data_IF_803623231621
#
_entry.id   IF_803623231621
#
_cell.length_a   1.000
_cell.length_b   1.000
_cell.length_c   1.000
_cell.angle_alpha   90.00
_cell.angle_beta   90.00
_cell.angle_gamma   90.00
#
_symmetry.space_group_name_H-M   'P 1'
#
loop_
_entity.id
_entity.type
_entity.pdbx_description
1 polymer ?
#
# COMPACT_ATOMS: atom_id res chain seq x y z
N UNK A 1 7.91 2.35 13.98
CA UNK A 1 7.72 0.91 13.87
C UNK A 1 7.28 0.57 14.91
N UNK A 2 6.43 -0.48 15.09
CA UNK A 2 5.98 -1.03 16.02
C UNK A 2 5.33 -2.89 15.49
N UNK A 3 5.60 -3.16 16.61
CA UNK A 3 4.72 -4.77 16.31
C UNK A 3 4.23 -5.51 17.23
N UNK A 4 3.27 -6.45 16.97
CA UNK A 4 2.28 -7.12 17.81
C UNK A 4 3.02 -8.05 18.46
N UNK A 5 3.02 -8.32 19.70
CA UNK A 5 3.85 -9.12 20.56
C UNK A 5 3.44 -10.94 20.28
N UNK A 6 4.29 -10.99 19.47
CA UNK A 6 4.35 -12.49 18.72
C UNK A 6 5.46 -13.36 19.30
N UNK A 7 5.08 -14.40 19.86
CA UNK A 7 6.48 -15.11 20.13
C UNK A 7 7.40 -15.56 18.89
N UNK A 8 6.77 -16.15 17.37
CA UNK A 8 7.37 -16.30 16.53
C UNK A 8 8.18 -15.15 16.12
N UNK A 9 7.74 -13.74 16.48
CA UNK A 9 8.17 -12.76 15.89
C UNK A 9 9.56 -12.27 16.21
N UNK A 10 9.18 -12.49 17.84
CA UNK A 10 10.54 -11.88 18.51
C UNK A 10 11.57 -12.79 18.17
N UNK A 11 11.32 -13.85 17.64
CA UNK A 11 12.69 -15.21 17.71
C UNK A 11 13.06 -14.83 16.66
N UNK A 12 12.43 -14.53 15.54
CA UNK A 12 13.17 -14.06 13.99
C UNK A 12 13.49 -13.00 13.95
N UNK A 13 13.17 -11.91 14.90
CA UNK A 13 13.85 -10.78 14.99
C UNK A 13 15.38 -10.62 15.33
N UNK A 14 15.77 -11.69 16.57
CA UNK A 14 16.44 -11.89 17.41
C UNK A 14 17.68 -12.84 16.80
N UNK A 15 16.77 -13.96 15.75
CA UNK A 15 17.68 -14.97 15.26
C UNK A 15 18.23 -14.90 14.01
N UNK A 16 17.24 -14.27 13.19
CA UNK A 16 18.12 -13.62 11.50
C UNK A 16 19.33 -12.56 11.29
N UNK A 17 20.43 -13.22 11.98
CA UNK A 17 21.27 -12.08 11.90
C UNK A 17 22.29 -12.33 10.25
N UNK A 18 21.72 -13.35 9.74
CA UNK A 18 22.59 -12.75 8.00
C UNK A 18 22.33 -12.80 6.89
N UNK A 19 20.64 -11.48 7.23
CA UNK A 19 20.40 -10.35 6.70
C UNK A 19 20.86 -9.13 6.97
N UNK A 20 21.53 -8.32 6.40
CA UNK A 20 22.28 -6.73 6.68
C UNK A 20 20.92 -6.02 6.79
N UNK A 21 20.47 -6.10 6.18
CA UNK A 21 18.51 -5.17 5.77
C UNK A 21 17.79 -5.17 7.33
N UNK A 22 17.75 -6.35 7.43
CA UNK A 22 16.71 -6.78 9.05
C UNK A 22 17.70 -6.25 10.00
N UNK A 23 19.03 -6.52 10.31
CA UNK A 23 19.76 -5.71 11.21
C UNK A 23 19.74 -4.03 11.16
N UNK A 24 19.59 -3.23 10.02
CA UNK A 24 19.59 -2.16 10.16
C UNK A 24 18.20 -1.43 10.46
N UNK A 25 17.24 -2.47 9.92
CA UNK A 25 15.72 -2.17 10.35
C UNK A 25 15.79 -2.16 11.86
N UNK A 26 16.39 -3.17 12.10
CA UNK A 26 16.15 -3.65 13.55
C UNK A 26 16.92 -2.30 14.76
N UNK A 27 18.29 -1.99 14.30
CA UNK A 27 19.08 -1.22 15.50
C UNK A 27 18.36 0.30 14.96
N UNK A 28 17.53 0.52 14.15
CA UNK A 28 17.00 1.92 13.76
C UNK A 28 15.32 2.47 13.96
N UNK A 29 14.87 1.20 13.97
CA UNK A 29 13.21 1.40 13.90
C UNK A 29 12.30 0.37 14.84
N UNK A 30 12.90 -0.90 15.27
CA UNK A 30 11.86 -2.06 15.95
C UNK A 30 12.35 -2.17 17.54
N UNK A 31 13.81 -1.36 17.71
CA UNK A 31 14.39 -1.07 19.21
C UNK A 31 13.75 -0.01 19.66
N UNK A 32 12.80 0.18 20.40
CA UNK A 32 12.98 1.69 21.58
C UNK A 32 13.32 1.69 22.60
N UNK A 33 14.44 2.51 23.42
CA UNK A 33 15.37 2.07 24.39
C UNK A 33 15.93 0.82 24.41
N UNK A 34 16.35 -0.33 24.07
CA UNK A 34 16.90 -1.61 23.86
C UNK A 34 15.81 -2.70 23.90
N UNK A 35 14.62 -1.91 23.72
CA UNK A 35 13.04 -2.87 23.87
C UNK A 35 12.13 -3.23 22.86
N UNK A 36 11.81 -4.11 22.31
CA UNK A 36 11.23 -4.01 21.13
C UNK A 36 9.97 -3.07 21.21
N UNK A 37 9.36 -2.20 20.45
CA UNK A 37 8.08 -1.31 20.16
C UNK A 37 7.09 -2.36 20.52
N UNK A 38 6.32 -3.08 21.55
CA UNK A 38 5.04 -3.53 20.88
C UNK A 38 3.89 -2.91 21.59
N UNK A 39 3.08 -3.08 20.07
CA UNK A 39 1.84 -2.30 20.26
C UNK A 39 0.30 -2.92 20.27
N UNK A 40 -0.49 -2.86 21.08
CA UNK A 40 -2.03 -3.52 20.79
C UNK A 40 -2.35 -3.26 18.87
N UNK A 41 -2.48 -4.45 18.73
CA UNK A 41 -3.23 -4.29 17.38
C UNK A 41 -4.26 -3.28 16.85
N UNK A 42 -5.20 -2.48 17.68
CA UNK A 42 -6.19 -1.63 17.58
C UNK A 42 -5.09 -0.49 17.14
N UNK A 43 -4.15 -0.16 18.19
CA UNK A 43 -3.15 0.73 18.10
C UNK A 43 -2.42 1.21 16.66
N UNK A 44 -1.87 0.04 16.72
CA UNK A 44 -0.43 -0.13 15.52
C UNK A 44 -1.34 0.38 14.34
N UNK A 45 -2.29 -0.21 14.02
CA UNK A 45 -3.72 -0.10 12.86
C UNK A 45 -4.12 1.42 12.91
N UNK A 46 -4.12 1.87 13.90
CA UNK A 46 -4.96 2.95 13.78
C UNK A 46 -3.43 4.21 13.27
N UNK A 47 -2.58 4.03 14.09
CA UNK A 47 -1.41 4.68 13.70
C UNK A 47 -0.91 4.42 12.16
N UNK A 48 -1.17 3.25 11.37
CA UNK A 48 -0.69 3.21 9.80
C UNK A 48 -2.23 4.04 9.04
N UNK A 49 -2.96 4.19 9.74
CA UNK A 49 -4.12 4.88 9.13
C UNK A 49 -3.62 6.49 8.89
N UNK A 50 -3.02 6.76 10.19
CA UNK A 50 -2.72 7.95 10.42
C UNK A 50 -1.60 8.50 9.00
N UNK A 51 -0.76 7.62 9.05
CA UNK A 51 0.20 7.43 7.83
C UNK A 51 1.59 7.88 8.47
N UNK A 52 2.91 7.62 8.03
CA UNK A 52 4.07 7.63 8.14
C UNK A 52 4.39 6.56 9.56
N UNK A 53 3.78 5.85 9.61
CA UNK A 53 4.44 4.41 10.87
C UNK A 53 4.07 3.11 9.93
N UNK A 54 4.76 2.42 10.40
CA UNK A 54 4.98 0.91 9.38
C UNK A 54 4.77 -0.03 10.52
N UNK A 55 3.59 -1.02 10.73
CA UNK A 55 3.16 -1.67 12.28
C UNK A 55 3.29 -3.35 11.34
N UNK A 56 3.97 -3.91 11.95
CA UNK A 56 4.22 -5.59 11.77
C UNK A 56 3.32 -6.49 12.92
N UNK A 57 2.27 -7.32 12.00
CA UNK A 57 1.59 -7.82 12.73
C UNK A 57 1.31 -9.23 12.04
N UNK A 58 0.26 -10.06 12.67
CA UNK A 58 -0.07 -11.00 11.70
C UNK A 58 -1.33 -10.92 11.14
N UNK A 59 -1.48 -11.53 9.52
CA UNK A 59 -2.77 -10.72 8.78
C UNK A 59 -4.01 -11.65 8.92
N UNK A 60 -3.69 -12.44 9.86
CA UNK A 60 -5.02 -12.97 10.50
C UNK A 60 -5.81 -11.68 11.91
N UNK A 61 -5.04 -11.28 12.21
CA UNK A 61 -5.01 -10.06 13.29
C UNK A 61 -5.58 -9.02 12.43
N UNK A 62 -4.86 -8.47 11.22
CA UNK A 62 -4.81 -7.46 10.52
C UNK A 62 -5.63 -7.05 9.65
N UNK A 63 -6.06 -8.15 8.55
CA UNK A 63 -7.02 -7.82 7.84
C UNK A 63 -8.37 -7.58 8.33
N UNK A 64 -8.73 -8.05 9.46
CA UNK A 64 -10.11 -7.54 9.60
C UNK A 64 -10.11 -6.70 10.45
N UNK A 65 -9.46 -5.81 11.03
CA UNK A 65 -9.20 -4.51 12.03
C UNK A 65 -9.17 -3.31 10.52
N UNK A 66 -8.57 -3.84 9.61
CA UNK A 66 -7.78 -2.57 8.53
C UNK A 66 -9.90 -2.88 7.40
N UNK A 67 -10.27 -3.77 7.07
CA UNK A 67 -11.31 -4.05 6.86
C UNK A 67 -12.64 -3.26 7.37
N UNK A 68 -12.52 -3.29 8.92
CA UNK A 68 -13.55 -2.21 9.64
C UNK A 68 -13.32 -0.74 9.89
N UNK A 69 -11.63 -0.22 9.73
CA UNK A 69 -11.51 0.81 9.62
C UNK A 69 -10.55 1.95 8.94
N UNK A 70 -10.48 1.31 7.53
CA UNK A 70 -9.79 1.90 6.77
C UNK A 70 -10.94 2.18 5.65
N UNK A 71 -10.52 3.27 4.78
CA UNK A 71 -11.60 3.85 3.83
C UNK A 71 -10.55 3.24 3.09
N UNK A 72 -11.61 3.29 1.63
CA UNK A 72 -10.89 2.65 0.49
C UNK A 72 -9.31 3.51 -0.12
N UNK A 73 -9.51 4.72 -0.33
CA UNK A 73 -8.90 5.06 -0.23
C UNK A 73 -7.77 5.11 0.55
N UNK A 74 -7.51 4.81 1.48
CA UNK A 74 -6.65 4.24 2.48
C UNK A 74 -6.08 2.98 2.33
N UNK A 75 -7.04 1.81 1.97
CA UNK A 75 -6.12 0.43 1.46
C UNK A 75 -5.84 0.88 -0.03
N UNK A 76 -6.18 1.30 -0.72
CA UNK A 76 -5.57 1.46 -2.04
C UNK A 76 -3.88 2.78 -2.25
N UNK A 77 -3.95 2.91 -0.68
CA UNK A 77 -2.63 4.01 -0.69
C UNK A 77 -1.86 2.92 0.40
N UNK A 78 -2.41 2.13 0.93
CA UNK A 78 -1.14 1.28 1.64
C UNK A 78 -0.38 0.14 1.38
N UNK A 79 0.83 -0.31 1.58
CA UNK A 79 1.44 -1.06 0.78
C UNK A 79 1.58 -1.88 2.05
N UNK A 80 1.77 -3.58 1.74
CA UNK A 80 1.72 -4.51 2.57
C UNK A 80 3.44 -5.14 2.26
N UNK A 81 3.96 -5.34 3.21
CA UNK A 81 5.89 -6.15 2.96
C UNK A 81 5.47 -7.37 4.06
N UNK A 82 6.20 -8.23 3.27
CA UNK A 82 5.93 -9.74 3.50
C UNK A 82 7.87 -9.62 4.50
N UNK A 83 7.37 -9.49 5.71
CA UNK A 83 8.69 -9.04 6.82
C UNK A 83 9.44 -10.43 7.36
N UNK A 84 8.60 -11.26 7.69
CA UNK A 84 8.41 -12.70 8.17
C UNK A 84 8.11 -13.67 6.94
N UNK A 85 9.25 -14.20 6.60
CA UNK A 85 8.89 -15.61 4.79
C UNK A 85 8.13 -16.38 5.94
N UNK A 86 6.72 -16.83 5.54
CA UNK A 86 6.25 -17.73 6.30
C UNK A 86 6.32 -19.42 6.52
N UNK A 87 6.89 -19.26 7.58
CA UNK A 87 7.53 -20.57 8.03
C UNK A 87 6.47 -22.04 7.55
N UNK A 88 6.87 -23.27 7.40
CA UNK A 88 6.13 -24.11 7.57
C UNK A 88 5.89 -24.43 8.74
N UNK A 89 4.36 -24.44 9.04
CA UNK A 89 4.16 -24.53 10.67
C UNK A 89 3.46 -26.46 10.12
N UNK A 90 3.82 -26.86 11.44
CA UNK A 90 3.64 -28.54 11.29
C UNK A 90 3.26 -29.41 12.46
N UNK A 91 2.39 -30.13 12.71
CA UNK A 91 2.10 -30.84 13.97
C UNK A 91 3.50 -31.42 14.57
N UNK A 92 3.48 -31.09 15.83
CA UNK A 92 4.79 -31.68 17.00
C UNK A 92 4.79 -33.50 17.49
N UNK A 93 5.14 -33.88 17.01
CA UNK A 93 5.19 -35.44 17.84
C UNK A 93 6.22 -35.93 18.60
N UNK A 94 6.20 -36.29 19.56
CA UNK A 94 7.62 -36.94 20.03
C UNK A 94 8.17 -37.74 19.81
N UNK A 95 9.68 -37.71 19.72
CA UNK A 95 10.40 -38.38 18.97
C UNK A 95 10.85 -40.35 18.79
N UNK A 96 10.02 -40.69 18.15
CA UNK A 96 9.37 -42.06 18.15
C UNK A 96 8.43 -42.50 18.19
N UNK A 97 7.47 -41.03 18.03
CA UNK A 97 6.26 -41.67 18.08
C UNK A 97 5.64 -42.36 16.68
N UNK A 98 4.37 -43.62 17.45
CA UNK A 98 3.92 -44.38 15.78
C UNK A 98 3.25 -43.21 15.57
N UNK A 99 3.08 -42.46 15.55
CA UNK A 99 1.85 -41.83 15.10
C UNK A 99 2.20 -40.61 14.46
N UNK A 100 3.52 -40.41 14.33
CA UNK A 100 4.43 -39.93 13.35
C UNK A 100 3.91 -39.63 11.60
N UNK A 101 4.08 -40.53 11.31
CA UNK A 101 3.78 -41.58 9.95
C UNK A 101 2.15 -41.09 9.80
N UNK A 102 1.34 -41.09 11.04
CA UNK A 102 -0.13 -40.88 10.16
C UNK A 102 -0.69 -39.55 10.25
N UNK A 103 0.31 -39.01 11.18
CA UNK A 103 -0.32 -37.38 11.37
C UNK A 103 0.48 -36.79 10.06
N UNK A 104 1.51 -37.51 9.36
CA UNK A 104 2.00 -36.80 8.27
C UNK A 104 1.38 -37.12 6.92
N UNK A 105 0.88 -38.52 6.82
CA UNK A 105 -0.25 -38.48 5.30
C UNK A 105 -1.26 -38.14 5.97
N UNK A 106 -2.22 -37.73 6.90
CA UNK A 106 -3.01 -36.94 7.09
C UNK A 106 -2.98 -36.25 6.80
N UNK A 107 -2.08 -35.00 7.22
CA UNK A 107 -1.60 -33.64 6.49
C UNK A 107 -1.77 -33.42 5.26
N UNK A 108 -0.83 -34.32 4.38
CA UNK A 108 -0.77 -34.37 2.89
C UNK A 108 -2.08 -34.69 2.16
N UNK A 109 -3.63 -35.31 2.76
CA UNK A 109 -4.48 -35.94 2.30
C UNK A 109 -5.18 -34.54 2.69
N UNK A 110 -5.06 -34.14 3.35
CA UNK A 110 -5.87 -32.77 3.92
C UNK A 110 -5.27 -31.42 3.08
N UNK A 111 -3.99 -31.32 2.73
CA UNK A 111 -3.76 -29.85 1.80
C UNK A 111 -4.02 -30.33 0.64
N UNK A 112 -3.87 -31.79 0.07
CA UNK A 112 -4.10 -32.72 -1.53
C UNK A 112 -5.62 -32.47 -1.76
N UNK A 113 -6.72 -32.32 -0.36
CA UNK A 113 -7.86 -32.20 -0.28
C UNK A 113 -8.62 -30.51 -1.01
N UNK A 114 -7.55 -30.09 -0.47
CA UNK A 114 -7.89 -28.21 -0.29
C UNK A 114 -8.81 -28.07 0.94
N UNK A 115 -8.77 -29.06 1.85
CA UNK A 115 -9.33 -28.92 3.14
C UNK A 115 -8.58 -27.68 4.11
N UNK A 116 -7.08 -27.65 4.09
CA UNK A 116 -6.23 -26.42 4.76
C UNK A 116 -6.83 -25.14 4.05
N UNK A 117 -7.29 -24.78 2.57
CA UNK A 117 -7.46 -23.76 1.64
C UNK A 117 -8.52 -23.49 1.95
N UNK A 118 -9.63 -24.18 2.33
CA UNK A 118 -11.33 -23.86 2.63
C UNK A 118 -11.47 -23.26 4.00
N UNK A 119 -10.31 -23.81 4.95
CA UNK A 119 -10.32 -23.23 6.46
C UNK A 119 -9.44 -22.48 6.48
N UNK A 120 -8.57 -21.92 6.24
CA UNK A 120 -8.03 -20.50 5.62
C UNK A 120 -8.54 -19.58 5.58
N UNK A 121 -9.80 -19.74 4.18
CA UNK A 121 -10.49 -19.11 3.64
C UNK A 121 -11.65 -18.70 5.15
N UNK A 122 -11.77 -19.51 5.49
CA UNK A 122 -13.23 -19.72 6.52
C UNK A 122 -12.98 -18.77 7.81
N UNK A 123 -11.20 -18.75 8.50
CA UNK A 123 -10.64 -18.67 9.14
C UNK A 123 -10.17 -17.25 9.16
N UNK A 124 -9.59 -16.94 8.08
CA UNK A 124 -8.57 -15.73 7.86
C UNK A 124 -9.76 -14.63 7.08
N UNK A 125 -9.70 -13.72 7.57
CA UNK A 125 -10.45 -12.63 6.61
C UNK A 125 -9.58 -12.54 5.30
N UNK A 126 -10.93 -12.25 3.99
CA UNK A 126 -10.34 -12.01 2.98
C UNK A 126 -9.26 -10.84 2.96
N UNK A 127 -8.27 -10.77 2.22
CA UNK A 127 -7.37 -9.57 1.89
C UNK A 127 -8.12 -8.26 1.70
N UNK A 128 -8.00 -7.21 2.36
CA UNK A 128 -8.55 -6.26 1.51
C UNK A 128 -8.16 -5.94 0.13
N UNK A 129 -8.86 -6.04 -0.80
CA UNK A 129 -8.58 -5.73 -2.44
C UNK A 129 -8.72 -3.71 -2.88
N UNK A 130 -8.07 -3.28 -3.23
CA UNK A 130 -7.78 -1.66 -4.04
C UNK A 130 -8.87 -2.13 -5.24
N UNK A 131 -10.38 -2.16 -4.62
CA UNK A 131 -10.89 -1.56 -6.00
C UNK A 131 -11.23 -0.45 -6.91
N UNK A 132 -10.15 -0.26 -7.62
CA UNK A 132 -10.02 0.87 -8.16
C UNK A 132 -11.39 1.23 -9.11
N UNK A 133 -12.15 0.87 -9.88
CA UNK A 133 -13.47 1.03 -10.26
C UNK A 133 -14.03 1.95 -9.42
N UNK A 134 -13.81 1.65 -8.27
CA UNK A 134 -15.10 2.57 -7.42
C UNK A 134 -14.32 4.11 -6.98
N UNK A 135 -12.93 3.73 -7.66
CA UNK A 135 -11.74 4.87 -7.17
C UNK A 135 -12.45 6.37 -8.12
N UNK A 136 -13.12 7.13 -7.51
CA UNK A 136 -12.92 8.84 -8.11
C UNK A 136 -11.86 9.26 -7.68
N UNK A 137 -10.86 9.13 -8.04
CA UNK A 137 -9.45 9.77 -8.51
C UNK A 137 -9.90 11.62 -8.43
N UNK A 138 -9.97 12.49 -7.14
CA UNK A 138 -10.21 14.01 -7.70
C UNK A 138 -8.67 14.37 -7.93
N UNK A 139 -8.07 14.21 -9.32
CA UNK A 139 -7.49 15.01 -10.38
C UNK A 139 -7.03 16.25 -9.37
N UNK A 140 -6.43 16.26 -8.78
CA UNK A 140 -6.28 18.02 -8.38
C UNK A 140 -5.29 18.77 -9.31
N UNK A 141 -5.96 20.50 -9.48
CA UNK A 141 -5.37 21.32 -10.41
C UNK A 141 -3.97 21.46 -10.60
N UNK A 142 -2.92 20.73 -9.81
CA UNK A 142 -1.89 20.38 -9.53
C UNK A 142 -1.15 19.67 -10.59
N UNK A 143 -1.77 18.56 -10.73
CA UNK A 143 -1.36 17.22 -11.37
C UNK A 143 -1.73 18.03 -12.85
N UNK A 144 -2.69 18.87 -13.28
CA UNK A 144 -3.03 19.26 -14.41
C UNK A 144 -2.69 20.70 -14.69
N UNK A 145 -1.41 21.12 -14.42
CA UNK A 145 -1.06 22.57 -14.46
C UNK A 145 -0.55 22.59 -15.50
N UNK A 146 0.28 21.92 -16.14
CA UNK A 146 0.82 21.49 -17.74
C UNK A 146 -0.09 21.86 -18.97
N UNK A 147 -1.27 21.43 -18.34
CA UNK A 147 -2.66 21.42 -19.72
C UNK A 147 -3.33 22.69 -19.44
N UNK A 148 -3.37 23.51 -18.00
CA UNK A 148 -3.67 24.77 -18.20
C UNK A 148 -2.69 25.66 -18.83
N UNK A 149 -1.40 25.97 -18.59
CA UNK A 149 -0.97 26.64 -19.09
C UNK A 149 -0.43 26.42 -20.55
N UNK A 150 -0.46 25.51 -21.22
CA UNK A 150 -0.95 25.28 -22.51
C UNK A 150 -1.98 25.75 -23.22
N UNK A 151 -2.79 25.55 -22.83
CA UNK A 151 -4.45 25.98 -23.32
C UNK A 151 -4.32 27.71 -22.85
N UNK A 152 -3.83 28.11 -21.91
CA UNK A 152 -3.77 29.60 -21.54
C UNK A 152 -2.77 30.15 -22.48
N UNK A 153 -1.47 29.77 -22.78
CA UNK A 153 -0.72 30.59 -24.25
C UNK A 153 -1.38 30.24 -25.60
N UNK A 154 -2.14 29.45 -25.85
CA UNK A 154 -2.82 28.98 -26.65
C UNK A 154 -3.96 30.43 -27.26
N UNK A 155 -4.34 30.56 -25.92
CA UNK A 155 -5.71 31.71 -26.30
C UNK A 155 -5.57 33.11 -26.33
N UNK A 156 -4.17 33.24 -25.66
CA UNK A 156 -2.89 34.56 -25.72
C UNK A 156 -2.66 34.87 -27.35
N UNK A 157 -2.09 33.75 -27.48
CA UNK A 157 -1.62 33.81 -28.99
C UNK A 157 -2.60 34.04 -29.89
N UNK A 158 -3.46 33.27 -29.90
CA UNK A 158 -4.78 33.78 -30.87
C UNK A 158 -5.03 34.92 -30.80
N UNK A 159 -5.44 35.41 -29.54
CA UNK A 159 -5.57 36.98 -29.25
C UNK A 159 -4.84 37.77 -29.74
N UNK A 160 -3.30 37.61 -29.24
CA UNK A 160 -2.49 38.75 -30.64
C UNK A 160 -2.06 38.36 -31.70
N UNK A 161 -2.19 37.38 -32.31
CA UNK A 161 -2.83 37.39 -34.23
C UNK A 161 -3.91 38.39 -34.25
N UNK A 162 -4.84 37.92 -33.48
CA UNK A 162 -5.83 38.62 -34.00
C UNK A 162 -6.18 40.47 -33.58
N UNK A 163 -5.60 41.05 -32.57
CA UNK A 163 -5.14 42.40 -32.42
C UNK A 163 -4.21 42.75 -33.50
N UNK A 164 -3.37 42.18 -34.10
CA UNK A 164 -1.69 42.16 -35.43
C UNK A 164 -3.03 42.11 -36.02
N UNK A 165 -3.84 41.43 -36.94
CA UNK A 165 -5.01 41.57 -38.14
C UNK A 165 -5.81 43.24 -37.45
N UNK A 166 -6.15 42.87 -37.16
CA UNK A 166 -7.02 44.39 -36.77
C UNK A 166 -6.37 45.69 -37.19
N UNK A 167 -4.95 45.82 -36.55
CA UNK A 167 -4.04 46.56 -36.65
C UNK A 167 -3.56 47.13 -37.82
N UNK A 168 -3.34 45.75 -38.78
CA UNK A 168 -2.92 45.97 -40.18
C UNK A 168 -4.44 46.26 -40.79
N UNK A 169 -5.07 45.63 -40.95
CA UNK A 169 -6.62 46.16 -41.84
C UNK A 169 -6.49 47.79 -41.30
N UNK A 170 -6.90 48.45 -40.07
CA UNK A 170 -6.44 49.52 -40.03
C UNK A 170 -5.31 50.69 -40.39
N UNK A 171 -4.45 50.31 -40.42
CA UNK A 171 -3.17 50.85 -41.24
C UNK A 171 -3.52 50.93 -42.47
N UNK A 172 -4.11 49.79 -43.26
CA UNK A 172 -3.70 48.99 -44.87
C UNK A 172 -5.33 49.68 -45.44
N UNK A 173 -6.10 50.07 -44.22
CA UNK A 173 -7.85 50.54 -44.98
C UNK A 173 -7.69 52.20 -44.91
N UNK A 174 -6.69 52.87 -44.03
CA UNK A 174 -6.60 54.15 -43.55
C UNK A 174 -5.96 55.46 -44.91
N UNK A 175 -5.45 55.00 -46.02
CA UNK A 175 -4.63 54.99 -47.13
C UNK A 175 -6.04 55.53 -48.50
N UNK A 176 -6.83 54.75 -48.11
CA UNK A 176 -8.14 54.51 -48.96
C UNK A 176 -9.03 55.31 -48.91
N UNK A 177 -9.45 56.18 -47.74
CA UNK A 177 -10.50 57.10 -47.61
C UNK A 177 -9.99 58.00 -47.53
N UNK A 178 -8.84 58.73 -48.37
CA UNK A 178 -8.66 60.36 -48.75
C UNK A 178 -8.62 60.16 -50.29
N UNK A 179 -8.78 59.46 -50.85
CA UNK A 179 -9.30 59.31 -52.57
C UNK A 179 -10.88 59.34 -53.01
N UNK A 180 -11.89 59.53 -51.81
CA UNK A 180 -13.19 59.97 -52.49
C UNK A 180 -13.48 61.56 -51.95
#
# INVERSE_FOLDING_TARGET
MGTEDQPYTTVFITQERNNTYVQKINSTRFYEKDRVNFMEPKEGVALVKEGGFAYHSEVKTVYPLIAMTFDLDSICDMVEINFVTPGVVGLMAPKKSQYTELFAISLQIMAQRGMRHRALNMWIATKPECMLNLRALPIGVNELFLVYMIWLAGVLFAFLLFLGELLWYRYYDTPHLLQM
#
